data_IF_387988956079
#
_entry.id   IF_387988956079
#
_cell.length_a   1.000
_cell.length_b   1.000
_cell.length_c   1.000
_cell.angle_alpha   90.00
_cell.angle_beta   90.00
_cell.angle_gamma   90.00
#
_symmetry.space_group_name_H-M   'P 1'
#
loop_
_entity.id
_entity.type
_entity.pdbx_description
1 polymer ?
#
# COMPACT_ATOMS: atom_id res chain seq x y z
N UNK A 1 -23.75 5.62 -26.23
CA UNK A 1 -23.49 6.67 -25.15
C UNK A 1 -22.33 6.22 -24.83
N UNK A 2 -21.61 6.81 -25.16
CA UNK A 2 -20.40 6.69 -24.63
C UNK A 2 -19.95 7.22 -23.18
N UNK A 3 -19.84 6.49 -22.04
CA UNK A 3 -19.57 6.80 -20.81
C UNK A 3 -18.43 7.67 -20.68
N UNK A 4 -17.90 9.00 -20.52
CA UNK A 4 -17.17 9.52 -20.56
C UNK A 4 -16.58 9.42 -18.76
N UNK A 5 -16.14 8.52 -18.50
CA UNK A 5 -15.61 8.74 -17.22
C UNK A 5 -14.26 9.61 -17.27
N UNK A 6 -15.24 10.20 -16.49
CA UNK A 6 -14.26 11.65 -15.81
C UNK A 6 -13.00 10.89 -15.20
N UNK A 7 -11.96 11.31 -15.03
CA UNK A 7 -10.72 10.66 -14.06
C UNK A 7 -11.55 11.17 -12.44
N UNK A 8 -11.25 10.17 -11.81
CA UNK A 8 -12.10 10.90 -10.52
C UNK A 8 -11.41 11.79 -10.24
N UNK A 9 -11.87 13.24 -9.57
CA UNK A 9 -11.27 14.60 -8.80
C UNK A 9 -10.61 13.80 -7.75
N UNK A 10 -9.97 13.21 -8.09
CA UNK A 10 -8.78 13.35 -6.70
C UNK A 10 -8.30 15.33 -6.53
N UNK A 11 -9.06 15.50 -5.94
CA UNK A 11 -8.39 16.93 -5.41
C UNK A 11 -7.21 16.87 -5.11
N UNK A 12 -6.22 17.40 -6.01
CA UNK A 12 -4.79 17.95 -5.54
C UNK A 12 -4.76 18.03 -4.16
N UNK A 13 -4.48 16.66 -3.31
CA UNK A 13 -4.21 17.05 -1.70
C UNK A 13 -2.75 17.54 -1.91
N UNK A 14 -2.64 18.66 -1.16
CA UNK A 14 -1.45 19.18 -0.84
C UNK A 14 -0.69 18.53 0.41
N UNK A 15 -0.20 17.98 0.41
CA UNK A 15 0.27 17.73 2.27
C UNK A 15 0.60 18.63 3.02
N UNK A 16 1.18 19.21 2.44
CA UNK A 16 1.87 20.81 2.91
C UNK A 16 0.70 21.16 3.30
N UNK A 17 -0.48 21.49 2.95
CA UNK A 17 -1.64 22.10 3.60
C UNK A 17 -2.57 21.79 4.32
N UNK A 18 -1.75 20.54 5.13
CA UNK A 18 -2.73 19.51 5.84
C UNK A 18 -1.98 20.43 7.40
N UNK A 19 -3.70 20.60 8.23
CA UNK A 19 -2.99 21.27 9.44
C UNK A 19 -2.99 20.46 10.07
N UNK A 20 -1.71 20.04 11.11
CA UNK A 20 -1.84 18.91 11.85
C UNK A 20 -1.93 19.73 13.32
N UNK A 21 -2.69 19.25 14.41
CA UNK A 21 -2.90 19.42 15.91
C UNK A 21 -1.86 19.17 16.95
N UNK A 22 -1.58 19.63 17.42
CA UNK A 22 -0.08 19.46 18.41
C UNK A 22 -0.86 18.23 18.94
N UNK A 23 -1.51 18.02 19.41
CA UNK A 23 -1.78 16.77 20.51
C UNK A 23 -2.20 15.74 18.79
N UNK A 24 -2.29 15.35 18.20
CA UNK A 24 -2.06 14.83 17.12
C UNK A 24 -0.96 14.85 16.45
N UNK A 25 -0.01 15.66 16.28
CA UNK A 25 1.51 15.59 15.68
C UNK A 25 1.97 14.84 17.35
N UNK A 26 2.19 15.12 18.12
CA UNK A 26 2.68 14.53 19.59
C UNK A 26 2.76 13.05 19.57
N UNK A 27 1.20 12.82 19.10
CA UNK A 27 0.51 10.74 18.92
C UNK A 27 1.26 10.05 18.18
N UNK A 28 1.40 10.73 17.13
CA UNK A 28 2.31 10.35 15.86
C UNK A 28 3.61 10.36 15.60
N UNK A 29 4.32 11.48 16.71
CA UNK A 29 5.96 11.45 16.72
C UNK A 29 6.05 9.95 17.91
N UNK A 30 5.37 10.05 18.99
CA UNK A 30 5.61 9.00 19.90
C UNK A 30 5.15 7.56 19.47
N UNK A 31 4.29 7.41 18.33
CA UNK A 31 3.73 5.86 17.93
C UNK A 31 5.21 5.47 16.67
N UNK A 32 5.70 6.40 16.05
CA UNK A 32 6.45 6.05 15.40
C UNK A 32 7.76 6.34 16.10
N UNK A 33 7.99 6.82 17.24
CA UNK A 33 9.38 6.53 18.21
C UNK A 33 9.36 5.01 18.58
N UNK A 34 8.08 4.46 19.22
CA UNK A 34 8.24 3.45 20.13
C UNK A 34 7.75 2.30 18.71
N UNK A 35 7.79 2.13 17.66
CA UNK A 35 7.35 1.42 16.64
C UNK A 35 6.05 0.70 17.08
N UNK A 36 5.48 1.65 17.05
CA UNK A 36 3.21 1.05 17.24
C UNK A 36 3.00 1.60 16.44
N UNK A 37 1.61 0.81 16.48
CA UNK A 37 0.29 1.71 14.89
C UNK A 37 -0.14 2.61 16.08
N UNK A 38 -0.69 3.66 15.26
CA UNK A 38 -1.44 4.55 15.73
C UNK A 38 -3.07 4.29 15.30
N UNK A 39 -4.33 3.81 16.23
CA UNK A 39 -5.29 4.09 15.81
C UNK A 39 -5.83 5.43 15.52
N UNK A 40 -6.58 5.77 14.67
CA UNK A 40 -7.27 6.86 14.91
C UNK A 40 -8.78 6.73 14.64
N UNK A 41 -9.54 7.61 15.50
CA UNK A 41 -10.78 7.47 15.58
C UNK A 41 -11.52 8.44 14.83
N UNK A 42 -12.49 8.72 15.29
CA UNK A 42 -13.61 10.11 14.84
C UNK A 42 -14.63 10.20 13.97
N UNK A 43 -14.98 11.41 13.68
CA UNK A 43 -16.41 11.87 12.41
C UNK A 43 -15.69 10.93 11.14
N UNK A 44 -16.92 10.89 10.19
CA UNK A 44 -16.42 10.78 8.96
C UNK A 44 -15.93 12.49 8.16
N UNK A 45 -14.69 12.61 7.21
CA UNK A 45 -14.64 13.93 6.36
C UNK A 45 -13.34 14.78 7.23
N UNK A 46 -13.24 13.92 8.88
CA UNK A 46 -12.38 14.52 9.63
C UNK A 46 -10.77 14.53 9.04
N UNK A 47 -10.36 14.10 7.96
CA UNK A 47 -9.34 13.99 7.30
C UNK A 47 -8.15 12.82 8.02
N UNK A 48 -8.85 11.90 8.80
CA UNK A 48 -7.88 10.30 9.56
C UNK A 48 -7.12 10.23 8.01
N UNK A 49 -7.18 9.63 6.95
CA UNK A 49 -6.99 9.12 5.82
C UNK A 49 -5.76 10.12 5.52
N UNK A 50 -5.92 11.44 5.39
CA UNK A 50 -5.32 12.59 4.63
C UNK A 50 -3.83 12.72 5.53
N UNK A 51 -4.19 11.97 6.98
CA UNK A 51 -3.15 12.28 7.90
C UNK A 51 -1.79 10.82 7.25
N UNK A 52 -2.21 10.23 7.07
CA UNK A 52 -1.01 8.77 6.61
C UNK A 52 -0.49 9.49 5.46
N UNK A 53 -1.21 10.62 4.22
CA UNK A 53 -0.22 10.64 3.20
C UNK A 53 0.26 12.39 3.75
N UNK A 54 -0.01 13.12 4.72
CA UNK A 54 1.56 14.04 5.36
C UNK A 54 2.25 13.52 6.64
N UNK A 55 2.36 12.56 6.88
CA UNK A 55 2.98 11.72 7.76
C UNK A 55 4.01 10.79 6.73
N UNK A 56 3.79 10.34 5.62
CA UNK A 56 4.73 9.61 4.71
C UNK A 56 5.03 11.08 3.66
N UNK A 57 4.80 12.05 3.63
CA UNK A 57 5.33 13.30 2.84
C UNK A 57 6.48 13.62 3.88
N UNK A 58 6.03 13.96 5.19
CA UNK A 58 7.30 14.34 6.12
C UNK A 58 8.19 13.66 6.13
N UNK A 59 8.18 12.65 6.75
CA UNK A 59 8.72 11.68 6.79
C UNK A 59 9.87 11.15 5.17
N UNK A 60 9.37 11.38 3.92
CA UNK A 60 10.09 11.40 2.90
C UNK A 60 11.18 12.74 2.83
N UNK A 61 10.67 13.81 3.14
CA UNK A 61 11.80 15.03 3.22
C UNK A 61 13.01 14.58 4.36
N UNK A 62 12.68 13.87 5.62
CA UNK A 62 13.81 13.65 6.39
C UNK A 62 14.30 12.20 6.10
N UNK A 63 15.24 12.79 5.54
CA UNK A 63 15.64 11.33 4.76
C UNK A 63 16.92 10.66 5.40
N UNK A 64 17.17 11.26 6.57
CA UNK A 64 18.08 11.37 7.32
C UNK A 64 18.75 9.92 7.83
N UNK A 65 18.00 8.80 8.14
CA UNK A 65 17.77 7.42 8.72
C UNK A 65 17.14 6.69 7.79
N UNK A 66 16.06 6.50 7.33
CA UNK A 66 15.56 5.48 5.96
C UNK A 66 14.69 6.51 4.97
N UNK A 67 14.69 5.63 4.01
CA UNK A 67 14.35 5.95 2.84
C UNK A 67 12.60 5.75 2.78
N UNK A 68 11.87 7.02 2.76
CA UNK A 68 10.55 6.49 2.99
C UNK A 68 10.26 7.26 1.58
N UNK A 69 8.91 6.28 0.98
CA UNK A 69 8.06 6.71 -0.26
C UNK A 69 6.82 8.09 0.08
N UNK A 70 7.11 9.05 -0.41
CA UNK A 70 6.17 9.80 -0.67
C UNK A 70 4.75 9.93 0.04
N UNK A 71 4.21 8.29 -1.02
CA UNK A 71 2.85 8.02 -0.80
C UNK A 71 3.09 7.30 0.07
N UNK A 72 1.72 7.08 1.43
CA UNK A 72 1.54 5.92 2.18
C UNK A 72 1.46 4.50 1.45
N UNK A 73 1.40 3.33 1.87
CA UNK A 73 0.85 1.93 1.17
C UNK A 73 -0.47 2.07 1.92
N UNK A 74 -1.58 2.47 0.76
CA UNK A 74 -3.22 1.72 2.35
C UNK A 74 -3.22 0.46 1.19
N UNK A 75 -3.97 -0.17 2.65
CA UNK A 75 -4.69 -1.22 2.19
C UNK A 75 -6.18 -0.63 2.62
N UNK A 76 -7.21 -1.09 2.01
CA UNK A 76 -8.87 -1.25 2.50
C UNK A 76 -9.31 -1.61 2.73
N UNK A 77 -9.65 -2.26 4.28
CA UNK A 77 -10.31 -3.50 4.57
C UNK A 77 -11.76 -3.29 3.70
N UNK A 78 -12.51 -4.96 3.52
CA UNK A 78 -13.66 -5.05 3.41
C UNK A 78 -14.05 -6.16 4.35
N UNK A 79 -15.38 -7.03 4.63
CA UNK A 79 -16.00 -7.37 5.14
C UNK A 79 -15.28 -9.44 5.08
N UNK A 80 -15.47 -9.00 4.42
CA UNK A 80 -14.19 -10.29 4.09
C UNK A 80 -12.75 -10.48 3.50
N UNK A 81 -12.03 -9.55 3.70
CA UNK A 81 -10.93 -9.35 4.25
C UNK A 81 -10.42 -10.29 5.38
N UNK A 82 -9.01 -11.05 4.55
CA UNK A 82 -8.65 -11.88 6.07
C UNK A 82 -7.01 -11.08 6.23
N UNK A 83 -6.47 -11.53 7.12
CA UNK A 83 -4.88 -10.93 7.55
C UNK A 83 -4.14 -11.38 6.44
N UNK A 84 -4.29 -12.22 5.52
CA UNK A 84 -3.49 -12.42 4.50
C UNK A 84 -3.79 -11.97 3.00
N UNK A 85 -4.78 -10.88 3.48
CA UNK A 85 -4.62 -10.28 1.85
C UNK A 85 -3.82 -8.95 2.39
N UNK A 86 -3.18 -8.40 3.49
CA UNK A 86 -2.42 -7.34 3.79
C UNK A 86 -1.18 -7.60 2.76
N UNK A 87 -0.58 -8.97 3.13
CA UNK A 87 0.47 -9.36 2.50
C UNK A 87 0.58 -9.64 0.69
N UNK A 88 -0.67 -10.42 0.25
CA UNK A 88 -0.43 -10.94 -1.12
C UNK A 88 -1.87 -11.10 -1.03
N UNK A 89 -2.27 -10.71 -2.66
CA UNK A 89 -3.73 -11.25 -3.37
C UNK A 89 -2.72 -13.22 -4.15
N UNK A 90 -3.18 -13.81 -4.29
CA UNK A 90 -2.71 -15.12 -5.37
C UNK A 90 -4.31 -15.33 -6.12
N UNK A 91 -4.20 -14.94 -7.45
CA UNK A 91 -4.54 -15.39 -8.39
C UNK A 91 -4.65 -16.90 -9.06
N UNK A 92 -5.09 -17.92 -8.31
CA UNK A 92 -5.67 -19.06 -8.57
C UNK A 92 -6.35 -19.64 -9.69
N UNK A 93 -7.36 -18.32 -10.11
CA UNK A 93 -7.86 -18.65 -11.55
C UNK A 93 -7.11 -18.51 -12.53
N UNK A 94 -6.08 -17.73 -12.81
CA UNK A 94 -4.81 -17.17 -13.71
C UNK A 94 -3.76 -18.65 -13.60
N UNK A 95 -3.34 -18.80 -12.67
CA UNK A 95 -2.43 -19.93 -12.00
C UNK A 95 -3.24 -21.26 -12.86
N UNK A 96 -4.12 -21.34 -12.89
CA UNK A 96 -4.86 -22.71 -13.21
C UNK A 96 -4.64 -23.00 -14.38
N UNK A 97 -5.16 -21.60 -15.08
CA UNK A 97 -5.69 -21.73 -16.71
C UNK A 97 -3.67 -21.26 -17.36
N UNK A 98 -3.44 -21.20 -16.87
CA UNK A 98 -2.08 -20.74 -17.29
C UNK A 98 -0.84 -22.29 -17.24
N UNK A 99 -1.22 -22.60 -16.43
CA UNK A 99 -0.99 -24.42 -15.97
C UNK A 99 -1.16 -25.42 -17.09
N UNK A 100 -2.65 -25.11 -17.28
CA UNK A 100 -3.63 -25.63 -18.22
C UNK A 100 -2.73 -25.68 -19.86
N UNK A 101 -3.11 -24.45 -20.53
CA UNK A 101 -2.38 -23.56 -21.53
C UNK A 101 -0.60 -24.37 -21.37
N UNK A 102 -0.16 -23.67 -20.57
CA UNK A 102 1.78 -25.11 -20.95
C UNK A 102 1.54 -26.19 -20.73
N UNK A 103 0.75 -26.94 -20.36
CA UNK A 103 0.71 -28.44 -19.93
C UNK A 103 0.35 -28.62 -21.80
N UNK A 104 -0.32 -28.29 -22.32
CA UNK A 104 -1.03 -28.43 -23.66
C UNK A 104 -0.03 -28.25 -24.84
N UNK A 105 1.01 -27.01 -24.67
CA UNK A 105 2.37 -26.86 -24.74
C UNK A 105 3.09 -27.55 -24.86
N UNK A 106 3.47 -28.67 -23.84
CA UNK A 106 4.52 -29.47 -23.65
C UNK A 106 5.61 -28.52 -22.95
N UNK A 107 5.06 -27.18 -21.91
CA UNK A 107 6.11 -26.33 -21.10
C UNK A 107 5.70 -26.60 -19.58
N UNK A 108 7.25 -26.23 -19.48
CA UNK A 108 6.99 -26.37 -17.98
C UNK A 108 5.81 -25.58 -17.12
N UNK A 109 5.59 -26.35 -15.99
CA UNK A 109 4.18 -25.71 -14.86
C UNK A 109 4.71 -24.30 -14.38
N UNK A 110 4.14 -23.41 -14.69
CA UNK A 110 4.30 -22.19 -13.97
C UNK A 110 4.30 -22.14 -12.87
N UNK A 111 5.07 -20.57 -12.34
CA UNK A 111 5.71 -20.66 -10.46
C UNK A 111 4.82 -20.50 -10.72
N UNK A 112 4.09 -20.16 -8.73
CA UNK A 112 3.18 -20.00 -8.28
C UNK A 112 3.41 -18.21 -7.99
N UNK A 113 4.85 -18.11 -8.08
CA UNK A 113 5.06 -16.34 -7.49
C UNK A 113 4.63 -15.65 -8.46
N UNK A 114 4.40 -16.11 -10.26
CA UNK A 114 3.97 -15.38 -11.33
C UNK A 114 2.55 -15.33 -11.09
N UNK A 115 1.94 -15.53 -10.19
CA UNK A 115 0.15 -15.30 -10.25
C UNK A 115 0.58 -14.77 -8.45
N UNK A 116 1.29 -13.71 -8.06
CA UNK A 116 1.01 -13.29 -6.39
C UNK A 116 1.57 -11.83 -6.68
N UNK A 117 0.56 -11.13 -6.33
CA UNK A 117 0.36 -9.85 -6.18
C UNK A 117 0.66 -9.42 -4.94
N UNK A 118 1.77 -8.88 -4.54
CA UNK A 118 1.90 -8.17 -2.70
C UNK A 118 1.22 -7.05 -2.89
N UNK A 119 0.39 -7.09 -1.49
CA UNK A 119 -0.80 -5.81 -0.80
C UNK A 119 0.58 -5.07 -0.42
N UNK A 120 -0.36 -3.90 0.71
CA UNK A 120 0.46 -2.66 0.73
C UNK A 120 1.55 -3.38 2.15
N UNK A 121 1.72 -4.28 3.34
CA UNK A 121 2.29 -4.39 3.84
C UNK A 121 3.34 -5.71 3.55
N UNK A 122 2.90 -6.20 2.31
CA UNK A 122 3.94 -7.17 1.61
C UNK A 122 4.97 -6.44 0.27
N UNK A 123 4.49 -5.73 0.32
CA UNK A 123 5.15 -4.28 -0.17
C UNK A 123 5.99 -3.74 0.42
N UNK A 124 5.82 -3.23 1.83
CA UNK A 124 6.52 -2.72 2.66
C UNK A 124 7.38 -3.25 3.31
N UNK A 125 7.22 -5.27 3.69
CA UNK A 125 8.61 -5.68 3.95
C UNK A 125 9.60 -5.68 2.65
N UNK A 126 8.69 -5.82 1.46
CA UNK A 126 10.06 -6.20 0.16
C UNK A 126 10.76 -4.64 -0.06
N UNK A 127 10.11 -3.79 0.31
CA UNK A 127 10.81 -2.37 0.12
C UNK A 127 12.14 -1.93 1.37
N UNK A 128 11.44 -2.61 2.63
CA UNK A 128 12.27 -2.64 3.81
C UNK A 128 14.21 -3.39 3.53
N UNK A 129 14.03 -4.47 2.42
CA UNK A 129 15.17 -5.05 1.95
C UNK A 129 15.75 -4.61 1.00
N UNK A 130 16.81 -4.00 0.86
CA UNK A 130 17.22 -3.94 0.24
C UNK A 130 18.20 -4.81 -1.20
N UNK A 131 18.30 -5.60 -0.57
CA UNK A 131 18.91 -7.10 -1.82
C UNK A 131 17.93 -7.73 -2.56
N UNK A 132 16.38 -7.33 -2.42
CA UNK A 132 15.19 -7.91 -2.53
C UNK A 132 14.71 -7.05 -3.78
N UNK A 133 14.86 -5.57 -3.79
CA UNK A 133 14.07 -4.91 -4.69
C UNK A 133 14.34 -4.93 -5.97
N UNK A 134 13.54 -5.59 -7.09
CA UNK A 134 13.62 -5.52 -8.22
C UNK A 134 11.97 -4.24 -8.47
N UNK A 135 12.61 -3.29 -8.43
CA UNK A 135 11.29 -2.01 -8.39
C UNK A 135 10.64 -2.24 -9.30
N UNK A 136 10.78 -3.32 -10.29
CA UNK A 136 10.34 -3.08 -11.78
C UNK A 136 8.98 -3.90 -11.28
N UNK A 137 8.56 -4.65 -10.73
CA UNK A 137 7.49 -5.67 -9.96
C UNK A 137 6.34 -4.59 -9.05
N UNK A 138 6.14 -3.49 -9.17
CA UNK A 138 5.48 -2.99 -7.88
C UNK A 138 4.77 -1.84 -8.87
#
# INVERSE_FOLDING_TARGET
MKLRISKPLVKDFDPEKYILDEGLQQAVEVAIALDQPLLLTGEPGTGKTRLAYKVAYELHKDQSRYHFEPVPLAFYTKTTSSARDLFYLYDALAHFQSANLRREAGEAAPKSSEFIELQALGKAIALSNPENVDTSRF
#
